data_IF_299829664530
#
_entry.id   IF_299829664530
#
_cell.length_a   1.000
_cell.length_b   1.000
_cell.length_c   1.000
_cell.angle_alpha   90.00
_cell.angle_beta   90.00
_cell.angle_gamma   90.00
#
_symmetry.space_group_name_H-M   'P 1'
#
loop_
_entity.id
_entity.type
_entity.pdbx_description
1 polymer ?
#
# COMPACT_ATOMS: atom_id res chain seq x y z
N UNK A 1 -56.13 -6.57 -28.65
CA UNK A 1 -55.26 -8.34 -28.70
C UNK A 1 -53.83 -8.06 -28.83
N UNK A 2 -53.33 -8.90 -28.25
CA UNK A 2 -51.98 -8.32 -27.51
C UNK A 2 -50.80 -8.85 -29.25
N UNK A 3 -49.70 -7.59 -29.73
CA UNK A 3 -48.79 -8.07 -29.80
C UNK A 3 -47.78 -8.74 -29.17
N UNK A 4 -47.64 -10.02 -29.37
CA UNK A 4 -46.28 -11.02 -28.97
C UNK A 4 -44.84 -10.52 -29.70
N UNK A 5 -44.13 -11.14 -28.63
CA UNK A 5 -42.84 -11.61 -28.93
C UNK A 5 -41.49 -10.98 -29.35
N UNK A 6 -39.96 -10.77 -28.33
CA UNK A 6 -39.49 -11.36 -28.76
C UNK A 6 -38.46 -10.09 -29.09
N UNK A 7 -37.77 -9.12 -28.40
CA UNK A 7 -36.32 -8.63 -27.68
C UNK A 7 -35.43 -9.73 -27.52
N UNK A 8 -34.96 -10.58 -27.66
CA UNK A 8 -34.16 -11.45 -26.85
C UNK A 8 -32.57 -11.27 -27.56
N UNK A 9 -32.18 -10.56 -27.53
CA UNK A 9 -31.17 -10.14 -27.82
C UNK A 9 -29.97 -10.77 -26.66
N UNK A 10 -28.97 -11.65 -26.65
CA UNK A 10 -28.56 -12.83 -26.06
C UNK A 10 -26.92 -11.62 -25.36
N UNK A 11 -26.99 -10.80 -24.58
CA UNK A 11 -25.55 -10.49 -24.01
C UNK A 11 -24.81 -10.60 -23.30
N UNK A 12 -23.66 -11.78 -23.48
CA UNK A 12 -22.96 -12.84 -22.97
C UNK A 12 -21.99 -11.87 -22.49
N UNK A 13 -21.82 -10.97 -21.12
CA UNK A 13 -20.79 -10.38 -20.39
C UNK A 13 -19.89 -11.37 -19.65
N UNK A 14 -19.20 -11.78 -20.39
CA UNK A 14 -18.23 -12.44 -19.72
C UNK A 14 -17.27 -11.35 -18.47
N UNK A 15 -17.88 -12.20 -17.23
CA UNK A 15 -17.35 -11.91 -15.83
C UNK A 15 -16.12 -12.17 -15.82
N UNK A 16 -14.75 -11.95 -16.30
CA UNK A 16 -13.57 -12.35 -16.25
C UNK A 16 -12.66 -10.94 -15.52
N UNK A 17 -12.63 -10.33 -14.81
CA UNK A 17 -11.83 -9.42 -14.28
C UNK A 17 -11.33 -10.08 -12.69
N UNK A 18 -10.84 -10.76 -12.39
CA UNK A 18 -10.26 -11.29 -10.81
C UNK A 18 -8.70 -11.50 -11.39
N UNK A 19 -8.51 -9.73 -11.32
CA UNK A 19 -6.51 -10.10 -10.90
C UNK A 19 -6.28 -8.48 -10.85
N UNK A 20 -5.96 -7.77 -9.82
CA UNK A 20 -5.11 -6.91 -10.02
C UNK A 20 -4.40 -6.79 -8.36
N UNK A 21 -3.16 -7.66 -8.23
CA UNK A 21 -2.06 -7.29 -7.04
C UNK A 21 -1.47 -6.06 -7.61
N UNK A 22 -2.26 -5.18 -7.30
CA UNK A 22 -1.78 -3.38 -7.85
C UNK A 22 -0.80 -2.81 -7.34
N UNK A 23 0.25 -3.26 -7.91
CA UNK A 23 2.05 -2.05 -7.66
C UNK A 23 1.61 -1.03 -8.63
N UNK A 24 1.33 -0.22 -7.95
CA UNK A 24 0.79 1.41 -8.48
C UNK A 24 2.16 2.22 -8.30
N UNK A 25 2.66 2.77 -9.21
CA UNK A 25 3.13 4.09 -8.81
C UNK A 25 1.97 5.07 -8.08
N UNK A 26 3.15 5.35 -7.11
CA UNK A 26 2.49 6.54 -6.40
C UNK A 26 2.96 7.91 -7.49
N UNK A 27 2.03 9.00 -7.31
CA UNK A 27 2.99 10.14 -7.39
C UNK A 27 3.47 10.94 -6.51
N UNK A 28 5.15 11.23 -6.78
CA UNK A 28 6.07 11.64 -5.79
C UNK A 28 6.95 10.45 -5.68
N UNK A 29 6.70 9.37 -6.79
CA UNK A 29 7.79 8.46 -7.06
C UNK A 29 8.27 7.71 -5.80
N UNK A 30 7.33 7.28 -4.60
CA UNK A 30 7.28 5.90 -4.08
C UNK A 30 6.40 4.98 -5.12
N UNK A 31 6.59 3.70 -4.47
CA UNK A 31 5.64 2.79 -5.23
C UNK A 31 4.87 1.87 -3.76
N UNK A 32 4.04 1.29 -3.96
CA UNK A 32 3.41 0.59 -3.42
C UNK A 32 4.41 -1.16 -3.87
N UNK A 33 4.91 -1.97 -3.09
CA UNK A 33 5.59 -2.91 -3.19
C UNK A 33 4.53 -4.10 -3.20
N UNK A 34 3.96 -4.60 -2.08
CA UNK A 34 3.17 -5.76 -1.59
C UNK A 34 2.32 -4.88 -0.66
N UNK A 35 1.16 -5.00 -0.55
CA UNK A 35 -0.14 -5.10 0.44
C UNK A 35 -0.92 -6.10 0.87
N UNK A 36 -1.80 -5.96 2.50
CA UNK A 36 -2.52 -6.58 3.04
C UNK A 36 -3.52 -5.86 2.91
N UNK A 37 -4.77 -5.79 3.57
CA UNK A 37 -6.00 -4.81 3.76
C UNK A 37 -5.44 -4.16 5.41
N UNK A 38 -4.82 -4.66 5.96
CA UNK A 38 -4.41 -3.61 7.01
C UNK A 38 -3.01 -2.93 7.05
N UNK A 39 -1.69 -3.42 6.31
CA UNK A 39 -0.48 -3.00 6.05
C UNK A 39 0.28 -2.74 4.51
N UNK A 40 0.51 -1.82 4.54
CA UNK A 40 0.93 -1.61 3.16
C UNK A 40 2.55 -1.01 2.70
N UNK A 41 3.84 -1.85 2.12
CA UNK A 41 4.78 -1.91 2.15
C UNK A 41 4.99 -0.96 1.08
N UNK A 42 5.45 0.12 1.36
CA UNK A 42 5.91 1.73 0.38
C UNK A 42 6.93 1.60 0.33
N UNK A 43 8.26 1.80 -1.03
CA UNK A 43 8.98 1.98 -1.17
C UNK A 43 9.43 3.57 -1.98
N UNK A 44 9.89 4.20 -1.64
CA UNK A 44 10.09 5.52 -1.56
C UNK A 44 11.88 5.62 -2.29
N UNK A 45 12.20 6.80 -3.21
CA UNK A 45 13.28 7.53 -3.57
C UNK A 45 14.41 7.67 -2.09
N UNK A 46 15.71 7.38 -1.99
CA UNK A 46 16.44 7.80 -1.29
C UNK A 46 16.36 9.32 -0.81
N UNK A 47 16.36 9.43 0.45
CA UNK A 47 16.04 10.78 0.80
C UNK A 47 14.75 11.83 0.98
N UNK A 48 13.79 10.72 0.46
CA UNK A 48 12.16 11.36 0.44
C UNK A 48 12.07 11.88 1.20
N UNK A 49 11.01 13.25 1.65
CA UNK A 49 11.23 14.11 2.45
C UNK A 49 10.06 13.55 3.40
N UNK A 50 9.70 14.04 4.43
CA UNK A 50 8.48 13.39 5.35
C UNK A 50 7.35 13.70 5.00
N UNK A 51 7.13 14.55 4.08
CA UNK A 51 6.00 15.42 3.14
C UNK A 51 5.65 14.49 1.93
N UNK A 52 6.24 13.89 1.76
CA UNK A 52 6.20 13.02 0.20
C UNK A 52 5.94 11.36 1.19
N UNK A 53 6.71 11.20 1.77
CA UNK A 53 6.21 9.55 2.51
C UNK A 53 4.96 9.31 3.39
N UNK A 54 4.55 11.28 3.87
CA UNK A 54 2.74 11.65 4.20
C UNK A 54 1.68 11.03 3.08
N UNK A 55 2.60 12.09 2.30
CA UNK A 55 1.25 12.03 0.95
C UNK A 55 1.38 10.82 0.25
N UNK A 56 2.58 9.84 -0.10
CA UNK A 56 2.56 8.10 0.11
C UNK A 56 1.92 7.28 0.54
N UNK A 57 1.61 7.37 1.65
CA UNK A 57 0.54 6.81 2.90
C UNK A 57 -0.53 6.94 2.99
N UNK A 58 -0.83 8.31 3.00
CA UNK A 58 -2.28 8.73 2.88
C UNK A 58 -3.09 8.20 1.49
N UNK A 59 -1.88 8.21 0.34
CA UNK A 59 -2.69 7.67 -0.89
C UNK A 59 -2.61 6.07 -1.00
N UNK A 60 -2.04 5.51 -0.34
CA UNK A 60 -1.70 4.04 -0.48
C UNK A 60 -2.94 3.62 0.55
N UNK A 61 -3.22 4.37 1.30
CA UNK A 61 -4.31 3.48 2.70
C UNK A 61 -5.75 4.30 2.26
N UNK A 62 -5.61 5.13 1.22
CA UNK A 62 -7.37 5.66 1.23
C UNK A 62 -7.85 6.14 2.05
N UNK A 63 -9.13 5.44 2.41
CA UNK A 63 -10.05 5.84 3.07
C UNK A 63 -10.20 4.83 4.55
N UNK A 64 -9.17 3.62 4.00
CA UNK A 64 -9.32 2.48 5.11
C UNK A 64 -8.73 2.95 6.45
N UNK A 65 -9.62 2.94 7.78
CA UNK A 65 -8.94 3.15 9.45
C UNK A 65 -7.89 2.32 9.61
N UNK A 66 -8.06 0.76 9.27
CA UNK A 66 -7.05 0.07 9.71
C UNK A 66 -6.21 -0.38 8.45
N UNK A 67 -5.18 0.84 8.20
CA UNK A 67 -4.39 0.64 7.41
C UNK A 67 -3.31 1.66 7.85
N UNK A 68 -1.73 0.65 7.55
CA UNK A 68 -0.65 1.33 8.15
C UNK A 68 0.54 0.98 6.64
N UNK A 69 0.83 2.03 6.71
CA UNK A 69 1.57 2.07 5.58
C UNK A 69 3.18 2.24 5.76
N UNK A 70 4.49 1.14 5.71
CA UNK A 70 5.58 1.24 6.00
C UNK A 70 6.11 1.53 5.03
N UNK A 71 7.61 2.62 5.22
CA UNK A 71 7.96 3.00 4.32
C UNK A 71 9.12 2.74 4.03
N UNK A 72 10.35 2.45 3.55
CA UNK A 72 11.40 1.86 2.89
C UNK A 72 12.20 2.55 2.15
N UNK A 73 13.29 3.71 2.04
CA UNK A 73 14.20 4.08 0.87
C UNK A 73 14.82 2.92 0.17
N UNK A 74 15.10 2.41 -0.27
CA UNK A 74 15.62 0.87 -0.49
C UNK A 74 14.56 -0.43 -0.67
N UNK A 75 14.62 -0.77 -1.92
CA UNK A 75 13.66 -2.17 -2.36
C UNK A 75 14.23 -3.72 -1.74
N UNK A 76 15.60 -3.40 -1.13
CA UNK A 76 16.08 -4.79 -1.15
C UNK A 76 15.90 -4.95 0.63
N UNK A 77 15.56 -3.78 1.20
CA UNK A 77 14.99 -3.74 2.65
C UNK A 77 13.89 -4.34 3.01
N UNK A 78 13.15 -3.96 2.22
CA UNK A 78 11.28 -3.83 2.23
C UNK A 78 10.75 -5.58 1.79
N UNK A 79 10.35 -5.99 2.92
CA UNK A 79 10.03 -7.13 3.02
C UNK A 79 8.96 -7.37 1.53
N UNK A 80 8.84 -8.37 1.07
CA UNK A 80 8.49 -8.81 0.12
C UNK A 80 6.53 -9.29 0.03
N UNK A 81 6.16 -9.15 1.87
CA UNK A 81 4.91 -10.36 2.34
C UNK A 81 4.72 -8.80 2.68
N UNK A 82 3.19 -8.81 2.51
CA UNK A 82 2.60 -7.84 3.72
C UNK A 82 2.18 -8.75 4.54
N UNK A 83 2.02 -8.46 5.52
CA UNK A 83 1.55 -9.32 7.14
C UNK A 83 0.04 -8.99 7.32
N UNK A 84 -0.60 -9.61 7.71
CA UNK A 84 -1.89 -9.34 7.95
C UNK A 84 -2.15 -8.02 9.22
N UNK A 85 -0.91 -7.87 10.26
CA UNK A 85 -0.67 -6.51 11.51
C UNK A 85 0.40 -6.58 10.93
N UNK A 86 1.16 -5.53 11.63
CA UNK A 86 2.39 -4.61 12.24
C UNK A 86 3.21 -5.63 12.96
N UNK A 87 2.25 -6.60 13.68
CA UNK A 87 3.28 -7.12 14.40
C UNK A 87 4.07 -8.24 14.16
N UNK A 88 3.14 -8.51 13.09
CA UNK A 88 4.01 -9.85 12.14
C UNK A 88 5.03 -9.38 11.52
N UNK A 89 5.67 -8.12 11.34
CA UNK A 89 6.03 -7.83 10.02
C UNK A 89 8.09 -8.00 11.00
N UNK A 90 8.41 -8.89 9.80
CA UNK A 90 10.03 -8.95 10.14
C UNK A 90 10.59 -8.51 10.89
N UNK A 91 11.09 -8.50 12.33
CA UNK A 91 11.76 -7.51 12.98
C UNK A 91 13.02 -7.15 12.41
N UNK A 92 13.62 -7.80 11.44
CA UNK A 92 15.00 -6.90 10.67
C UNK A 92 14.45 -6.26 9.67
N UNK A 93 13.38 -6.32 9.01
CA UNK A 93 12.80 -5.72 8.23
C UNK A 93 12.26 -4.45 8.44
N UNK A 94 11.42 -4.18 9.74
CA UNK A 94 10.60 -3.35 10.25
C UNK A 94 12.12 -2.42 10.55
N UNK A 95 13.14 -2.76 11.50
CA UNK A 95 14.09 -1.96 11.66
C UNK A 95 15.04 -1.41 10.78
N UNK A 96 14.66 -1.55 9.36
CA UNK A 96 14.98 -1.02 8.26
C UNK A 96 14.24 -0.16 7.53
N UNK A 97 12.85 0.64 8.11
CA UNK A 97 12.32 1.22 7.39
C UNK A 97 12.32 2.30 8.10
N UNK A 98 11.95 3.79 7.60
CA UNK A 98 11.90 4.86 7.37
C UNK A 98 11.32 5.67 7.91
N UNK A 99 10.04 5.25 7.79
CA UNK A 99 8.71 5.96 8.39
C UNK A 99 7.81 5.06 8.66
N UNK A 100 6.33 5.59 9.09
CA UNK A 100 5.19 4.44 9.12
C UNK A 100 4.10 5.72 9.17
N UNK A 101 3.39 5.56 8.37
CA UNK A 101 1.92 6.74 8.39
C UNK A 101 1.16 5.52 9.20
N UNK A 102 0.47 5.86 9.98
CA UNK A 102 -0.92 5.42 10.32
C UNK A 102 -2.43 6.00 10.16
N UNK A 103 -2.50 5.66 9.46
CA UNK A 103 -3.93 6.22 8.59
C UNK A 103 -5.14 6.41 9.92
N UNK A 104 -5.46 5.90 10.98
CA UNK A 104 -6.52 6.14 11.91
C UNK A 104 -5.87 7.50 12.63
N UNK A 105 -4.59 7.41 12.79
CA UNK A 105 -4.20 8.56 13.91
C UNK A 105 -3.78 9.99 12.87
N UNK A 106 -4.00 9.72 11.56
CA UNK A 106 -3.50 11.15 10.38
C UNK A 106 -2.27 11.27 10.71
N UNK A 107 -0.91 10.22 11.50
CA UNK A 107 0.26 10.36 11.28
C UNK A 107 1.22 10.02 10.91
N UNK A 108 2.10 10.93 10.36
CA UNK A 108 3.69 10.29 10.36
C UNK A 108 4.64 10.40 11.27
N UNK A 109 5.11 8.80 11.57
CA UNK A 109 6.09 8.57 12.71
C UNK A 109 6.78 8.00 11.54
N UNK A 110 8.44 9.14 11.82
CA UNK A 110 9.80 8.72 11.23
C UNK A 110 10.36 7.92 12.22
N UNK A 111 11.27 6.99 11.86
CA UNK A 111 12.01 5.92 12.27
C UNK A 111 13.18 6.11 12.05
N UNK A 112 13.80 7.02 13.28
CA UNK A 112 14.92 7.56 13.47
C UNK A 112 16.26 6.32 13.72
N UNK A 113 16.86 5.98 12.62
CA UNK A 113 17.97 4.31 12.81
C UNK A 113 18.70 4.86 14.03
N UNK A 114 18.74 4.43 14.97
CA UNK A 114 19.48 4.24 16.24
C UNK A 114 20.84 4.40 15.54
N UNK A 115 21.62 5.22 15.59
CA UNK A 115 23.05 4.92 15.55
C UNK A 115 23.52 4.38 16.22
N UNK A 116 23.94 3.47 16.43
CA UNK A 116 24.92 2.62 16.81
C UNK A 116 26.47 3.34 16.84
N UNK A 117 26.97 4.21 17.75
CA UNK A 117 28.21 5.26 18.02
C UNK A 117 28.91 3.88 18.68
N UNK A 118 29.70 3.50 17.93
CA UNK A 118 30.93 2.30 18.31
C UNK A 118 32.05 2.66 17.12
#
# INVERSE_FOLDING_TARGET
MFYHKLFMSCALLSLAQLSYAQTGKLENGCRIKVRSDAVVILVCPENASAEVWRAAGEAACGPKLLCNAWVWDDNAKAPDTAPVTDADLPKKAAAQAVAIWVNDSKSLVTLTKAVLSK
#
